data_IF_544935673690
#
_entry.id   IF_544935673690
#
_cell.length_a   1.000
_cell.length_b   1.000
_cell.length_c   1.000
_cell.angle_alpha   90.00
_cell.angle_beta   90.00
_cell.angle_gamma   90.00
#
_symmetry.space_group_name_H-M   'P 1'
#
loop_
_entity.id
_entity.type
_entity.pdbx_description
1 polymer ?
#
# COMPACT_ATOMS: atom_id res chain seq x y z
N UNK A 1 15.90 19.68 -24.05
CA UNK A 1 15.14 18.41 -23.10
C UNK A 1 15.79 17.69 -23.89
N UNK A 2 16.11 16.77 -24.28
CA UNK A 2 15.74 15.46 -24.52
C UNK A 2 16.23 13.80 -23.71
N UNK A 3 15.59 13.04 -23.64
CA UNK A 3 14.81 12.00 -23.18
C UNK A 3 15.97 11.05 -23.50
N UNK A 4 16.85 10.49 -22.36
CA UNK A 4 17.80 9.12 -23.23
C UNK A 4 16.92 7.98 -23.01
N UNK A 5 15.84 7.82 -21.65
CA UNK A 5 15.38 6.64 -21.48
C UNK A 5 14.37 6.65 -20.59
N UNK A 6 13.14 6.50 -21.16
CA UNK A 6 11.55 6.42 -20.71
C UNK A 6 11.51 5.91 -19.47
N UNK A 7 12.03 5.12 -18.96
CA UNK A 7 11.47 3.73 -18.22
C UNK A 7 13.03 3.59 -17.41
N UNK A 8 13.68 3.89 -16.64
CA UNK A 8 14.53 3.85 -16.01
C UNK A 8 14.52 2.76 -14.89
N UNK A 9 13.59 3.12 -14.29
CA UNK A 9 12.84 2.26 -12.92
C UNK A 9 11.91 2.19 -12.40
N UNK A 10 11.30 1.27 -11.91
CA UNK A 10 10.54 1.18 -11.22
C UNK A 10 9.82 1.61 -9.78
N UNK A 11 9.48 1.85 -9.27
CA UNK A 11 9.78 2.47 -8.06
C UNK A 11 8.01 2.19 -7.22
N UNK A 12 8.09 1.67 -5.96
CA UNK A 12 6.52 1.36 -4.89
C UNK A 12 6.31 2.62 -4.35
N UNK A 13 5.06 2.42 -4.46
CA UNK A 13 4.74 3.96 -3.49
C UNK A 13 5.04 3.94 -2.33
N UNK A 14 5.17 3.12 -1.98
CA UNK A 14 6.25 3.73 -0.45
C UNK A 14 7.56 4.45 -0.83
N UNK A 15 8.37 4.05 -1.73
CA UNK A 15 9.50 4.74 -2.14
C UNK A 15 9.23 6.31 -2.67
N UNK A 16 8.26 6.49 -3.12
CA UNK A 16 7.99 8.06 -3.53
C UNK A 16 7.27 9.04 -2.28
N UNK A 17 6.73 7.96 -1.86
CA UNK A 17 5.77 8.72 -0.19
C UNK A 17 7.25 8.82 0.46
N UNK A 18 7.77 8.28 0.58
CA UNK A 18 9.31 8.48 1.82
C UNK A 18 10.10 9.45 1.18
N UNK A 19 10.64 9.56 -0.02
CA UNK A 19 10.64 10.42 -0.82
C UNK A 19 10.12 11.61 -0.59
N UNK A 20 9.16 12.03 -0.91
CA UNK A 20 7.92 13.18 -0.87
C UNK A 20 7.85 13.77 0.43
N UNK A 21 7.67 13.01 1.49
CA UNK A 21 7.61 13.39 3.33
C UNK A 21 8.74 13.87 3.52
N UNK A 22 10.30 12.79 2.87
CA UNK A 22 11.57 13.87 3.44
C UNK A 22 11.72 15.23 2.96
N UNK A 23 11.30 15.54 2.11
CA UNK A 23 11.81 16.76 1.20
C UNK A 23 10.56 17.56 1.80
N UNK A 24 9.58 17.33 1.73
CA UNK A 24 8.65 18.22 2.48
C UNK A 24 9.23 18.53 3.99
N UNK A 25 9.77 17.73 4.85
CA UNK A 25 10.23 18.12 6.06
C UNK A 25 11.86 19.32 5.96
N UNK A 26 12.25 18.74 4.98
CA UNK A 26 13.69 19.60 4.59
C UNK A 26 13.30 20.92 4.22
N UNK A 27 12.00 21.09 3.49
CA UNK A 27 11.66 22.87 2.87
C UNK A 27 11.33 23.43 4.23
N UNK A 28 10.82 22.72 5.15
CA UNK A 28 10.29 23.17 6.37
C UNK A 28 11.31 23.45 7.07
N UNK A 29 12.16 22.80 7.15
CA UNK A 29 13.07 22.71 8.09
C UNK A 29 14.60 24.80 7.79
N UNK A 30 14.54 24.76 6.15
CA UNK A 30 15.36 25.75 5.50
C UNK A 30 14.41 26.89 5.05
N UNK A 31 13.11 26.49 5.79
CA UNK A 31 12.09 27.70 5.48
C UNK A 31 11.88 27.79 3.88
N UNK A 32 12.05 27.27 3.19
CA UNK A 32 11.82 27.48 1.67
C UNK A 32 10.36 26.90 1.14
N UNK A 33 10.24 27.24 0.08
CA UNK A 33 8.97 26.55 -0.34
C UNK A 33 9.45 26.46 -1.98
N UNK A 34 8.77 25.40 -2.57
CA UNK A 34 9.32 25.33 -3.74
C UNK A 34 8.00 25.63 -4.63
N UNK A 35 8.59 26.04 -6.09
CA UNK A 35 7.33 26.13 -7.00
C UNK A 35 6.02 25.74 -6.86
N UNK A 36 5.13 27.03 -6.45
CA UNK A 36 3.84 26.27 -6.47
C UNK A 36 3.15 25.12 -7.09
N UNK A 37 3.23 24.82 -8.63
CA UNK A 37 2.48 23.76 -9.03
C UNK A 37 3.63 22.17 -8.52
N UNK A 38 4.56 22.21 -8.03
CA UNK A 38 5.15 21.34 -7.42
C UNK A 38 4.52 21.08 -5.92
N UNK A 39 4.40 21.95 -5.35
CA UNK A 39 3.54 22.51 -4.03
C UNK A 39 2.05 21.40 -4.02
N UNK A 40 1.74 22.09 -4.81
CA UNK A 40 0.03 21.13 -5.29
C UNK A 40 0.08 19.74 -5.30
N UNK A 41 1.39 19.22 -6.48
CA UNK A 41 1.19 17.91 -6.33
C UNK A 41 1.64 17.06 -5.72
N UNK A 42 2.53 17.49 -4.52
CA UNK A 42 2.79 16.90 -3.64
C UNK A 42 2.31 17.12 -2.54
N UNK A 43 1.23 17.56 -2.25
CA UNK A 43 0.18 17.81 -0.82
C UNK A 43 -0.85 16.96 -1.64
N UNK A 44 -1.02 16.80 -2.55
CA UNK A 44 -2.29 15.89 -3.39
C UNK A 44 -1.61 14.27 -3.44
N UNK A 45 -0.34 14.15 -4.06
CA UNK A 45 0.05 12.84 -3.78
C UNK A 45 0.29 12.24 -2.43
N UNK A 46 0.73 12.52 -2.01
CA UNK A 46 0.81 12.63 -0.21
C UNK A 46 -0.80 12.24 0.65
N UNK A 47 -1.57 13.17 0.02
CA UNK A 47 -3.27 12.57 0.23
C UNK A 47 -3.45 11.34 -0.14
N UNK A 48 -3.36 11.42 -1.19
CA UNK A 48 -3.62 10.14 -2.09
C UNK A 48 -3.35 8.53 -1.56
N UNK A 49 -1.79 8.95 -0.86
CA UNK A 49 -0.77 7.37 0.05
C UNK A 49 -1.71 7.32 0.95
N UNK A 50 -1.73 8.61 1.71
CA UNK A 50 -2.48 8.00 2.88
C UNK A 50 -3.51 8.17 2.82
N UNK A 51 -4.55 7.83 2.07
CA UNK A 51 -6.41 7.79 2.06
C UNK A 51 -6.72 6.18 2.18
N UNK A 52 -7.53 6.39 2.65
CA UNK A 52 -8.04 4.67 3.18
C UNK A 52 -8.47 4.05 2.08
N UNK A 53 -8.53 2.54 1.05
CA UNK A 53 -7.90 1.39 1.69
C UNK A 53 -6.25 1.34 1.56
N UNK A 54 -5.59 2.47 0.90
CA UNK A 54 -4.67 2.96 0.62
C UNK A 54 -3.29 1.91 1.78
N UNK A 55 -2.46 0.81 1.54
CA UNK A 55 -1.51 0.52 3.02
C UNK A 55 -1.11 1.06 3.36
N UNK A 56 -0.66 2.90 3.09
CA UNK A 56 0.27 3.65 3.91
C UNK A 56 -1.11 4.79 4.88
N UNK A 57 -2.05 4.31 4.54
CA UNK A 57 -3.34 5.33 5.63
C UNK A 57 -3.27 4.76 6.67
N UNK A 58 -2.65 4.29 7.42
CA UNK A 58 -2.43 3.69 8.70
C UNK A 58 -1.45 4.55 9.43
N UNK A 59 -1.29 4.71 10.86
CA UNK A 59 -0.70 5.36 11.21
C UNK A 59 -0.88 4.96 13.07
N UNK A 60 0.66 4.55 13.56
CA UNK A 60 1.75 4.57 13.11
C UNK A 60 1.59 3.83 11.44
N UNK A 61 2.78 3.96 11.17
CA UNK A 61 2.56 2.91 9.44
C UNK A 61 2.74 1.96 10.15
N UNK A 62 2.55 0.46 8.99
CA UNK A 62 2.44 -0.90 9.62
C UNK A 62 3.90 -1.65 9.11
N UNK A 63 4.43 -0.80 8.01
CA UNK A 63 5.82 -1.02 7.81
C UNK A 63 6.86 0.24 7.37
N UNK A 64 8.05 -0.29 7.05
CA UNK A 64 8.91 0.58 6.68
C UNK A 64 9.64 0.21 4.95
N UNK A 65 10.57 0.77 4.44
CA UNK A 65 11.39 0.50 3.88
C UNK A 65 12.21 -0.63 3.31
N UNK A 66 12.12 -1.35 4.82
CA UNK A 66 13.02 -2.52 4.84
C UNK A 66 11.77 -3.88 4.34
N UNK A 67 10.78 -3.84 4.32
CA UNK A 67 9.85 -4.18 4.05
C UNK A 67 9.67 -5.21 2.69
N UNK A 68 10.56 -4.15 1.38
CA UNK A 68 10.45 -4.83 0.43
C UNK A 68 11.29 -5.52 0.36
N UNK A 69 12.76 -5.69 0.31
CA UNK A 69 13.51 -6.86 0.61
C UNK A 69 13.08 -8.28 1.33
N UNK A 70 12.40 -7.57 2.76
CA UNK A 70 11.94 -9.06 3.22
C UNK A 70 10.38 -9.88 2.68
N UNK A 71 9.43 -8.68 1.49
CA UNK A 71 8.36 -9.66 1.03
C UNK A 71 9.40 -10.11 -0.26
N UNK A 72 10.47 -9.39 -0.48
CA UNK A 72 10.59 -9.85 -2.27
C UNK A 72 11.35 -12.22 -1.34
N UNK A 73 11.75 -11.79 -0.48
CA UNK A 73 12.18 -12.91 0.16
C UNK A 73 11.26 -13.80 0.41
N UNK A 74 9.99 -12.99 1.42
CA UNK A 74 8.80 -14.12 1.41
C UNK A 74 8.13 -14.79 0.35
N UNK A 75 8.11 -13.97 -0.71
CA UNK A 75 7.67 -14.69 -2.01
C UNK A 75 8.33 -15.50 -3.32
N UNK A 76 9.47 -15.09 -2.55
CA UNK A 76 10.83 -15.91 -3.47
C UNK A 76 9.98 -17.44 -4.99
N UNK A 77 9.49 -18.20 -3.16
CA UNK A 77 9.56 -19.70 -3.61
C UNK A 77 8.25 -19.40 -4.62
N UNK A 78 7.51 -18.15 -5.33
CA UNK A 78 6.93 -18.20 -6.06
C UNK A 78 7.24 -17.57 -7.37
N UNK A 79 6.35 -17.55 -8.68
CA UNK A 79 6.87 -17.14 -9.71
C UNK A 79 6.03 -16.14 -9.87
N UNK A 80 6.79 -15.34 -8.90
CA UNK A 80 5.81 -13.49 -9.13
C UNK A 80 6.62 -13.01 -9.77
N UNK A 81 6.22 -12.38 -10.92
CA UNK A 81 6.96 -11.09 -11.97
C UNK A 81 7.32 -9.49 -10.87
N UNK A 82 8.37 -9.19 -11.48
CA UNK A 82 8.81 -8.11 -11.24
C UNK A 82 7.20 -6.87 -11.04
N UNK A 83 6.21 -6.65 -11.70
CA UNK A 83 5.25 -5.75 -11.67
C UNK A 83 4.05 -6.36 -10.88
N UNK A 84 3.89 -7.65 -10.90
CA UNK A 84 2.92 -8.29 -9.59
C UNK A 84 3.41 -7.81 -8.36
N UNK A 85 4.73 -7.89 -8.23
CA UNK A 85 5.47 -7.48 -6.96
C UNK A 85 5.25 -6.58 -6.47
N UNK A 86 5.51 -5.26 -7.56
CA UNK A 86 4.81 -3.58 -7.29
C UNK A 86 3.42 -3.51 -7.07
N UNK A 87 2.86 -4.30 -7.64
CA UNK A 87 1.35 -4.20 -7.78
C UNK A 87 0.59 -5.26 -5.83
N UNK A 88 1.26 -5.67 -5.57
CA UNK A 88 1.01 -6.74 -4.28
C UNK A 88 1.67 -5.44 -3.51
N UNK A 89 2.49 -5.10 -3.54
CA UNK A 89 3.57 -4.29 -2.47
C UNK A 89 2.56 -2.79 -2.23
N UNK A 90 2.24 -2.49 -3.64
CA UNK A 90 1.08 -0.88 -3.54
C UNK A 90 -0.21 -1.14 -3.04
N UNK A 91 -1.18 -2.27 -3.55
CA UNK A 91 -2.15 -2.62 -3.10
C UNK A 91 -2.91 -3.80 -1.52
N UNK A 92 -1.18 -4.60 -1.63
CA UNK A 92 -1.63 -5.25 -0.19
C UNK A 92 -3.05 -5.88 -0.30
N UNK A 93 -3.01 -6.69 -1.23
CA UNK A 93 -4.15 -7.80 -1.29
C UNK A 93 -4.24 -8.56 0.18
N UNK A 94 -5.63 -8.72 0.80
CA UNK A 94 -5.42 -8.98 2.44
C UNK A 94 -6.60 -10.41 2.11
N UNK A 95 -6.75 -10.80 0.69
CA UNK A 95 -7.85 -12.40 0.76
C UNK A 95 -7.20 -12.88 -0.67
N UNK A 96 -7.70 -13.64 -1.18
CA UNK A 96 -7.49 -14.20 -2.38
C UNK A 96 -8.06 -13.09 -4.08
N UNK A 97 -9.49 -12.92 -3.65
CA UNK A 97 -9.89 -12.65 -4.67
C UNK A 97 -9.56 -10.88 -4.93
N UNK A 98 -8.77 -10.36 -3.68
CA UNK A 98 -8.28 -9.58 -3.95
C UNK A 98 -6.88 -9.70 -4.84
N UNK A 99 -6.10 -10.78 -4.23
CA UNK A 99 -4.59 -11.40 -4.87
C UNK A 99 -5.18 -11.55 -6.73
N UNK A 100 -5.75 -12.11 -6.84
CA UNK A 100 -6.05 -12.35 -8.11
C UNK A 100 -6.74 -11.54 -8.89
N UNK A 101 -7.00 -9.96 -8.55
CA UNK A 101 -6.98 -9.06 -8.99
C UNK A 101 -5.61 -8.42 -9.46
N UNK A 102 -4.90 -8.95 -8.71
CA UNK A 102 -3.42 -8.73 -8.90
C UNK A 102 -2.24 -9.49 -9.91
N UNK A 103 -2.85 -10.67 -9.41
CA UNK A 103 -1.96 -11.55 -9.94
C UNK A 103 -3.01 -12.29 -11.63
N UNK A 104 -2.25 -12.00 -12.37
CA UNK A 104 -2.73 -13.06 -13.60
C UNK A 104 -2.95 -14.40 -14.23
N UNK A 105 -4.11 -14.88 -14.47
CA UNK A 105 -4.07 -16.42 -14.39
C UNK A 105 -3.46 -17.04 -13.02
N UNK A 106 -4.22 -16.65 -12.08
CA UNK A 106 -3.51 -16.66 -10.62
C UNK A 106 -3.85 -18.62 -10.46
N UNK A 107 -5.49 -18.62 -10.79
CA UNK A 107 -5.77 -20.07 -10.73
C UNK A 107 -4.86 -21.05 -11.24
N UNK A 108 -4.60 -20.90 -12.80
CA UNK A 108 -3.36 -21.93 -13.38
C UNK A 108 -2.02 -21.85 -12.39
N UNK A 109 -1.20 -20.95 -12.11
CA UNK A 109 -0.20 -20.88 -11.49
C UNK A 109 0.06 -21.07 -10.47
N UNK A 110 -0.56 -20.90 -9.23
CA UNK A 110 -0.71 -21.34 -8.01
C UNK A 110 -1.83 -22.09 -7.72
N UNK A 111 -1.20 -23.48 -7.04
CA UNK A 111 -2.64 -23.98 -5.97
C UNK A 111 -3.51 -23.14 -5.25
N UNK A 112 -4.42 -24.18 -4.90
CA UNK A 112 -5.27 -23.12 -3.29
C UNK A 112 -4.46 -22.23 -2.67
N UNK A 113 -3.60 -23.92 -1.81
CA UNK A 113 -3.18 -24.17 -0.86
C UNK A 113 -1.78 -22.52 -0.44
N UNK A 114 -1.00 -22.57 -1.97
CA UNK A 114 -0.01 -21.79 -2.28
C UNK A 114 -0.66 -19.93 -2.64
N UNK A 115 -1.89 -19.65 -2.70
CA UNK A 115 -2.94 -18.67 -3.11
C UNK A 115 -2.78 -18.44 -1.71
N UNK A 116 -3.34 -18.71 -0.53
CA UNK A 116 -3.37 -18.81 1.03
C UNK A 116 -1.90 -18.35 1.66
N UNK A 117 -0.91 -19.08 1.38
CA UNK A 117 0.49 -18.68 2.10
C UNK A 117 0.52 -17.80 1.34
N UNK A 118 0.82 -17.32 -0.08
CA UNK A 118 0.89 -15.53 -0.43
C UNK A 118 0.02 -14.85 0.07
N UNK A 119 -1.14 -15.17 0.34
CA UNK A 119 -1.69 -14.17 1.38
C UNK A 119 -1.55 -13.74 2.82
N UNK A 120 -1.00 -14.92 3.15
CA UNK A 120 -0.29 -14.86 4.29
C UNK A 120 0.95 -14.49 4.56
N UNK A 121 1.32 -14.62 3.57
CA UNK A 121 3.18 -13.82 3.64
C UNK A 121 3.07 -12.65 3.43
N UNK A 122 2.20 -12.10 2.45
CA UNK A 122 2.01 -10.25 2.41
C UNK A 122 1.56 -9.93 3.59
N UNK A 123 0.30 -10.60 4.51
CA UNK A 123 0.15 -9.94 5.83
C UNK A 123 1.39 -9.93 6.73
N UNK A 124 2.39 -11.34 7.04
CA UNK A 124 3.09 -11.09 8.08
C UNK A 124 4.11 -10.22 7.79
N UNK A 125 4.51 -9.64 6.38
CA UNK A 125 5.85 -8.77 6.10
C UNK A 125 4.77 -7.44 6.41
N UNK A 126 3.65 -6.97 6.15
CA UNK A 126 3.00 -5.92 5.63
C UNK A 126 2.28 -5.83 6.64
N UNK A 127 1.80 -6.33 8.06
CA UNK A 127 0.62 -6.46 8.41
C UNK A 127 -0.87 -6.38 8.23
N UNK A 128 -1.80 -6.61 8.77
CA UNK A 128 -3.10 -6.52 8.69
C UNK A 128 -3.80 -5.22 9.18
N UNK A 129 -4.83 -4.79 8.25
CA UNK A 129 -5.94 -4.04 8.51
C UNK A 129 -6.35 -3.69 10.04
N UNK A 130 -6.65 -2.68 10.93
CA UNK A 130 -7.29 -3.01 12.08
C UNK A 130 -8.68 -3.34 11.96
N UNK A 131 -9.23 -4.32 12.52
CA UNK A 131 -10.66 -4.32 11.93
C UNK A 131 -11.52 -3.22 12.24
N UNK A 132 -12.75 -2.67 11.57
CA UNK A 132 -12.95 -1.72 11.86
C UNK A 132 -14.04 -1.78 13.08
N UNK A 133 -14.05 -0.46 13.68
CA UNK A 133 -14.12 -1.01 14.94
C UNK A 133 -15.79 -1.36 14.98
N UNK A 134 -15.96 -1.92 16.16
CA UNK A 134 -17.20 -2.53 16.31
C UNK A 134 -18.31 -1.64 16.64
N UNK A 135 -19.34 -1.54 15.60
CA UNK A 135 -20.17 -0.64 16.24
C UNK A 135 -21.10 -1.10 17.53
N UNK A 136 -20.93 -0.63 18.65
CA UNK A 136 -21.20 -0.90 20.03
C UNK A 136 -22.77 -0.49 19.51
N UNK A 137 -23.38 -1.75 19.76
CA UNK A 137 -24.74 -2.19 19.34
C UNK A 137 -25.62 -1.26 20.41
N UNK A 138 -26.26 0.03 19.59
CA UNK A 138 -27.54 0.51 20.33
C UNK A 138 -28.54 -0.43 20.50
N UNK A 139 -29.14 -1.37 21.67
CA UNK A 139 -30.04 -1.55 22.28
C UNK A 139 -30.78 -0.83 22.89
N UNK A 140 -31.94 -0.52 22.26
CA UNK A 140 -33.18 -0.70 22.98
C UNK A 140 -33.58 0.91 23.25
N UNK A 141 -34.79 1.73 22.37
CA UNK A 141 -35.58 2.28 22.90
C UNK A 141 -37.19 2.28 21.47
N UNK A 142 -37.62 1.17 21.62
CA UNK A 142 -39.33 1.39 21.08
C UNK A 142 -40.01 1.39 22.00
N UNK A 143 -40.23 2.58 22.36
CA UNK A 143 -41.50 2.54 23.05
C UNK A 143 -42.57 3.30 22.04
N UNK A 144 -42.88 1.82 21.69
CA UNK A 144 -44.75 2.17 20.87
C UNK A 144 -45.55 2.78 22.72
N UNK A 145 -45.77 4.16 21.75
CA UNK A 145 -46.95 4.45 22.96
C UNK A 145 -48.03 4.88 21.96
N UNK A 146 -49.48 4.27 22.50
CA UNK A 146 -50.81 3.58 22.23
C UNK A 146 -51.07 4.71 22.21
#
# INVERSE_FOLDING_TARGET
MKILESQNAVLTNLEVYAFLSTQAKEYQEQKRRGPGNLEVLRKELLQYFEAFPSPLSQKPPPFDAAAIPALLERLRAYQITKGEFVMIFNMRPTNIPTLNAVIEDMEERFTQDEQEDIVNGIAEVLGSFPPPPEEDGEGDAMQTTE
#
